data_IF_830195579795
#
_entry.id   IF_830195579795
#
_cell.length_a   1.000
_cell.length_b   1.000
_cell.length_c   1.000
_cell.angle_alpha   90.00
_cell.angle_beta   90.00
_cell.angle_gamma   90.00
#
_symmetry.space_group_name_H-M   'P 1'
#
loop_
_entity.id
_entity.type
_entity.pdbx_description
1 polymer ?
#
# COMPACT_ATOMS: atom_id res chain seq x y z
N UNK A 1 9.25 7.77 2.83
CA UNK A 1 8.16 7.84 4.10
C UNK A 1 7.72 6.25 4.14
N UNK A 2 7.86 5.71 4.61
CA UNK A 2 7.12 4.78 5.18
C UNK A 2 5.83 4.56 5.18
N UNK A 3 5.18 3.29 4.37
CA UNK A 3 3.82 2.59 4.07
C UNK A 3 3.28 2.03 4.67
N UNK A 4 2.34 1.45 4.70
CA UNK A 4 1.54 0.62 5.70
C UNK A 4 0.32 -0.08 4.52
N UNK A 5 0.76 -1.94 4.30
CA UNK A 5 -0.37 -2.51 3.77
C UNK A 5 -1.31 -2.99 4.40
N UNK A 6 -2.59 -2.63 4.05
CA UNK A 6 -3.83 -2.75 4.73
C UNK A 6 -4.82 -3.82 4.27
N UNK A 7 -4.88 -4.63 4.60
CA UNK A 7 -6.23 -5.69 3.76
C UNK A 7 -7.51 -5.04 3.97
N UNK A 8 -7.79 -4.84 2.29
CA UNK A 8 -8.69 -4.48 1.58
C UNK A 8 -10.21 -4.91 2.22
N UNK A 9 -10.54 -6.25 2.92
CA UNK A 9 -11.82 -6.81 3.08
C UNK A 9 -11.85 -5.92 4.54
N UNK A 10 -11.19 -6.24 5.67
CA UNK A 10 -11.12 -6.28 6.77
C UNK A 10 -10.90 -4.48 7.44
N UNK A 11 -9.90 -3.84 6.72
CA UNK A 11 -8.91 -2.97 6.96
C UNK A 11 -7.83 -3.05 8.32
N UNK A 12 -7.30 -4.13 8.15
CA UNK A 12 -6.49 -4.61 9.05
C UNK A 12 -4.97 -4.12 9.08
N UNK A 13 -4.02 -3.79 9.40
CA UNK A 13 -2.96 -3.72 9.09
C UNK A 13 -1.78 -4.54 8.87
N UNK A 14 -1.31 -5.56 7.81
CA UNK A 14 -1.52 -6.52 7.04
C UNK A 14 0.17 -6.55 7.23
N UNK A 15 0.92 -5.23 7.18
CA UNK A 15 2.63 -4.89 6.82
C UNK A 15 3.03 -3.56 6.18
N UNK A 16 4.16 -3.49 7.12
CA UNK A 16 4.60 -1.86 7.00
C UNK A 16 5.69 -2.35 6.32
N UNK A 17 6.07 -1.09 5.53
CA UNK A 17 7.24 -0.92 4.54
C UNK A 17 8.30 0.47 4.86
N UNK A 18 9.54 0.06 4.76
CA UNK A 18 10.22 0.93 4.91
C UNK A 18 9.82 2.09 3.83
N UNK A 19 9.61 1.83 2.61
CA UNK A 19 9.62 2.67 1.25
C UNK A 19 8.64 2.16 0.66
N UNK A 20 8.00 3.01 -0.74
CA UNK A 20 7.47 2.42 -1.67
C UNK A 20 7.88 1.76 -2.69
N UNK A 21 9.35 1.56 -2.60
CA UNK A 21 9.98 0.95 -3.67
C UNK A 21 10.06 -0.44 -2.95
N UNK A 22 10.41 -0.32 -1.32
CA UNK A 22 10.11 -1.79 -0.99
C UNK A 22 8.64 -2.30 -0.99
N UNK A 23 7.55 -1.81 -0.60
CA UNK A 23 6.90 -2.36 -0.87
C UNK A 23 5.88 -3.13 -2.25
N UNK A 24 6.66 -2.08 -2.91
CA UNK A 24 6.71 -2.91 -4.33
C UNK A 24 7.43 -3.76 -4.45
N UNK A 25 8.48 -3.88 -4.06
CA UNK A 25 9.15 -5.15 -4.31
C UNK A 25 8.62 -6.63 -3.58
N UNK A 26 8.03 -6.33 -2.40
CA UNK A 26 7.68 -7.24 -1.68
C UNK A 26 6.73 -7.88 -1.95
N UNK A 27 5.23 -6.80 -2.79
CA UNK A 27 4.70 -7.59 -2.80
C UNK A 27 4.39 -8.28 -4.50
N UNK A 28 5.26 -7.50 -5.05
CA UNK A 28 4.96 -7.53 -7.28
C UNK A 28 4.26 -6.67 -7.27
N UNK A 29 3.70 -5.33 -6.71
CA UNK A 29 2.66 -4.43 -7.46
C UNK A 29 3.47 -3.69 -7.35
N UNK A 30 3.43 -2.87 -9.17
CA UNK A 30 3.66 -2.00 -9.92
C UNK A 30 4.07 -0.69 -8.61
N UNK A 31 5.15 0.03 -8.86
CA UNK A 31 5.74 1.09 -7.31
C UNK A 31 4.10 2.39 -8.18
N UNK A 32 4.15 2.45 -9.46
CA UNK A 32 3.42 3.38 -9.75
C UNK A 32 1.75 3.61 -9.91
N UNK A 33 1.60 2.45 -9.22
CA UNK A 33 0.14 1.51 -8.82
C UNK A 33 0.42 2.22 -7.59
N UNK A 34 1.00 1.62 -6.57
CA UNK A 34 1.11 1.86 -5.23
C UNK A 34 1.35 3.44 -4.79
N UNK A 35 2.08 3.70 -5.46
CA UNK A 35 2.20 5.52 -5.11
C UNK A 35 0.73 6.15 -5.63
N UNK A 36 -0.34 5.64 -6.40
CA UNK A 36 -1.08 6.10 -6.72
C UNK A 36 -2.14 5.95 -5.75
N UNK A 37 -2.49 4.54 -5.30
CA UNK A 37 -2.76 4.47 -3.88
C UNK A 37 -2.60 5.29 -2.49
N UNK A 38 -1.20 5.38 -2.25
CA UNK A 38 -1.04 6.31 -1.42
C UNK A 38 -1.27 7.69 -1.58
N UNK A 39 -1.23 8.22 -2.68
CA UNK A 39 -1.04 9.58 -3.03
C UNK A 39 -3.06 10.18 -3.32
N UNK A 40 -3.86 9.22 -4.15
CA UNK A 40 -4.88 9.51 -4.01
C UNK A 40 -6.43 8.83 -3.11
N UNK A 41 -5.50 8.26 -2.26
CA UNK A 41 -6.41 7.26 -1.17
C UNK A 41 -7.57 6.18 -2.07
N UNK A 42 -7.10 5.88 -3.22
CA UNK A 42 -8.21 4.80 -3.76
C UNK A 42 -8.26 3.94 -3.00
N UNK A 43 -9.47 2.96 -3.47
CA UNK A 43 -9.22 1.79 -3.42
C UNK A 43 -8.86 1.00 -4.38
N UNK A 44 -8.00 -0.04 -4.08
CA UNK A 44 -7.89 -0.73 -5.84
C UNK A 44 -9.23 -2.09 -6.12
N UNK A 45 -9.33 -2.08 -7.34
CA UNK A 45 -10.11 -3.48 -7.42
C UNK A 45 -9.50 -4.22 -8.28
N UNK A 46 -8.53 -4.30 -8.25
CA UNK A 46 -7.46 -5.79 -8.72
C UNK A 46 -6.94 -6.74 -7.13
N UNK A 47 -7.06 -5.72 -6.59
CA UNK A 47 -5.94 -5.87 -5.28
C UNK A 47 -6.83 -5.75 -4.40
N UNK A 48 -6.48 -6.98 -3.13
CA UNK A 48 -7.15 -7.23 -2.27
C UNK A 48 -6.67 -6.72 -0.83
N UNK A 49 -5.28 -5.60 -1.12
CA UNK A 49 -4.65 -5.32 0.13
C UNK A 49 -4.81 -3.55 -0.91
N UNK A 50 -4.57 -2.51 0.17
CA UNK A 50 -4.22 -1.11 -0.46
C UNK A 50 -3.06 -0.57 0.60
N UNK A 51 -2.83 0.40 0.12
CA UNK A 51 -1.40 1.07 0.60
C UNK A 51 -1.46 2.74 1.48
N UNK A 52 -1.33 3.12 2.41
CA UNK A 52 -0.93 4.13 2.95
C UNK A 52 0.56 4.87 3.25
N UNK A 53 0.59 6.23 3.31
CA UNK A 53 1.51 6.80 3.94
C UNK A 53 1.16 6.52 5.28
N UNK A 54 2.42 5.91 5.69
CA UNK A 54 2.12 6.05 7.83
C UNK A 54 2.38 7.49 8.30
N UNK A 55 1.09 7.87 9.19
CA UNK A 55 1.11 9.15 9.42
C UNK A 55 1.78 8.98 10.95
N UNK A 56 2.40 10.03 11.14
CA UNK A 56 2.84 10.02 12.74
C UNK A 56 1.01 10.08 13.64
#
# INVERSE_FOLDING_TARGET
MPVKMYDKVTGELLKEFGSLREASRETGIDLSTICHQVRSECMPRKHKVYFRYSKK
#
